data_IF_092777044723
#
_entry.id   IF_092777044723
#
_cell.length_a   1.000
_cell.length_b   1.000
_cell.length_c   1.000
_cell.angle_alpha   90.00
_cell.angle_beta   90.00
_cell.angle_gamma   90.00
#
_symmetry.space_group_name_H-M   'P 1'
#
loop_
_entity.id
_entity.type
_entity.pdbx_description
1 polymer ?
#
# COMPACT_ATOMS: atom_id res chain seq x y z
N UNK A 1 -23.62 14.32 -5.95
CA UNK A 1 -23.07 15.12 -6.75
C UNK A 1 -22.16 14.67 -7.42
N UNK A 2 -21.41 13.38 -6.90
CA UNK A 2 -20.21 12.86 -7.83
C UNK A 2 -20.57 11.43 -8.94
N UNK A 3 -22.04 11.23 -9.27
CA UNK A 3 -22.32 10.12 -10.57
C UNK A 3 -21.42 10.38 -11.66
N UNK A 4 -20.75 11.36 -12.22
CA UNK A 4 -19.80 11.02 -13.53
C UNK A 4 -18.44 11.26 -12.74
N UNK A 5 -17.81 11.47 -11.87
CA UNK A 5 -16.54 12.08 -11.16
C UNK A 5 -15.98 10.51 -11.09
N UNK A 6 -14.80 10.45 -11.44
CA UNK A 6 -14.01 9.29 -10.93
C UNK A 6 -14.20 8.58 -9.41
N UNK A 7 -14.21 10.13 -8.61
CA UNK A 7 -14.42 9.64 -7.22
C UNK A 7 -15.27 9.23 -6.80
N UNK A 8 -16.31 8.25 -8.15
CA UNK A 8 -17.41 7.89 -7.61
C UNK A 8 -17.70 6.56 -6.63
N UNK A 9 -17.97 6.25 -5.36
CA UNK A 9 -18.01 4.75 -5.35
C UNK A 9 -19.09 3.93 -4.78
N UNK A 10 -20.40 4.56 -5.44
CA UNK A 10 -21.70 3.42 -5.35
C UNK A 10 -21.68 2.41 -6.05
N UNK A 11 -21.99 1.34 -5.26
CA UNK A 11 -22.08 0.18 -5.38
C UNK A 11 -20.28 -0.66 -5.06
N UNK A 12 -19.53 0.21 -4.34
CA UNK A 12 -18.35 -0.52 -4.14
C UNK A 12 -18.62 -0.98 -2.40
N UNK A 13 -18.05 -1.84 -2.32
CA UNK A 13 -17.49 -2.04 -0.69
C UNK A 13 -16.62 -1.32 0.08
N UNK A 14 -17.14 -0.88 1.33
CA UNK A 14 -16.64 -0.40 2.14
C UNK A 14 -15.68 -1.27 3.40
N UNK A 15 -14.26 -1.61 3.47
CA UNK A 15 -13.94 -2.97 4.20
C UNK A 15 -12.63 -2.48 4.71
N UNK A 16 -12.14 -2.79 5.83
CA UNK A 16 -11.05 -2.71 6.59
C UNK A 16 -10.32 -3.54 5.60
N UNK A 17 -9.20 -2.86 4.97
CA UNK A 17 -8.06 -3.89 4.13
C UNK A 17 -7.34 -4.63 5.09
N UNK A 18 -6.91 -4.54 5.96
CA UNK A 18 -6.17 -5.61 6.89
C UNK A 18 -6.81 -6.90 7.00
N UNK A 19 -8.44 -6.99 7.42
CA UNK A 19 -9.47 -7.92 6.94
C UNK A 19 -9.14 -8.43 6.12
N UNK A 20 -9.15 -8.15 5.42
CA UNK A 20 -9.24 -8.32 3.64
C UNK A 20 -8.19 -9.51 3.19
N UNK A 21 -7.30 -8.46 3.71
CA UNK A 21 -5.76 -9.17 3.47
C UNK A 21 -5.38 -10.61 4.58
N UNK A 22 -5.74 -10.27 5.64
CA UNK A 22 -6.01 -11.40 6.64
C UNK A 22 -6.81 -12.70 5.89
N UNK A 23 -8.38 -12.24 5.95
CA UNK A 23 -8.73 -13.63 5.42
C UNK A 23 -8.43 -14.66 4.20
N UNK A 24 -7.91 -13.15 2.87
CA UNK A 24 -7.26 -13.90 1.91
C UNK A 24 -6.19 -14.44 2.15
N UNK A 25 -5.17 -14.34 3.20
CA UNK A 25 -3.75 -14.94 3.65
C UNK A 25 -4.60 -16.44 4.19
N UNK A 26 -5.34 -16.54 4.69
CA UNK A 26 -6.03 -17.92 5.35
C UNK A 26 -6.36 -19.28 4.20
N UNK A 27 -7.27 -18.51 3.04
CA UNK A 27 -7.53 -18.50 1.77
C UNK A 27 -6.70 -19.39 1.54
N UNK A 28 -5.27 -18.58 0.99
CA UNK A 28 -3.93 -18.51 0.49
C UNK A 28 -3.40 -19.99 0.80
N UNK A 29 -3.82 -20.36 2.50
CA UNK A 29 -2.84 -21.74 2.84
C UNK A 29 -3.45 -22.56 2.90
N UNK A 30 -5.12 -22.68 2.79
CA UNK A 30 -5.95 -23.32 2.63
C UNK A 30 -5.93 -23.67 0.84
N UNK A 31 -5.34 -23.19 0.24
CA UNK A 31 -4.73 -23.73 -1.09
C UNK A 31 -3.54 -24.21 -1.64
N UNK A 32 -2.81 -24.08 0.00
CA UNK A 32 -1.59 -24.84 0.27
C UNK A 32 -0.17 -24.27 -0.59
N UNK A 33 -0.35 -22.52 -0.49
CA UNK A 33 0.36 -21.72 -0.56
C UNK A 33 1.22 -21.20 0.72
N UNK A 34 2.34 -21.49 0.93
CA UNK A 34 3.24 -21.18 2.26
C UNK A 34 3.63 -19.22 2.48
N UNK A 35 2.99 -19.41 3.60
CA UNK A 35 2.43 -18.05 4.17
C UNK A 35 4.05 -17.54 5.47
N UNK A 36 4.76 -16.96 5.32
CA UNK A 36 5.93 -16.59 6.13
C UNK A 36 5.90 -15.35 6.72
N UNK A 37 4.87 -14.91 7.44
CA UNK A 37 5.20 -13.79 8.68
C UNK A 37 6.03 -13.56 9.75
N UNK A 38 6.77 -12.24 9.23
CA UNK A 38 8.13 -11.79 10.31
C UNK A 38 9.51 -12.22 9.30
N UNK A 39 9.58 -12.81 8.11
CA UNK A 39 10.36 -13.18 7.14
C UNK A 39 11.03 -11.39 6.05
N UNK A 40 11.57 -11.21 6.25
CA UNK A 40 11.99 -9.90 5.48
C UNK A 40 12.70 -10.31 4.56
N UNK A 41 12.59 -10.16 2.98
CA UNK A 41 13.72 -10.06 2.21
C UNK A 41 13.92 -8.56 1.90
N UNK A 42 15.43 -9.02 2.34
CA UNK A 42 16.49 -7.96 2.13
C UNK A 42 17.51 -8.01 0.99
N UNK A 43 17.86 -9.25 0.10
CA UNK A 43 18.36 -9.50 -1.22
C UNK A 43 17.81 -9.81 -2.35
N UNK A 44 18.24 -9.59 -3.17
CA UNK A 44 17.63 -10.25 -4.26
C UNK A 44 18.98 -11.25 -5.15
N UNK A 45 18.50 -12.45 -5.18
CA UNK A 45 19.54 -13.41 -5.42
C UNK A 45 19.26 -13.86 -7.06
N UNK A 46 20.42 -13.43 -7.83
CA UNK A 46 20.61 -13.22 -9.33
C UNK A 46 21.17 -14.56 -9.67
N UNK A 47 20.95 -15.37 -10.62
CA UNK A 47 21.10 -16.66 -11.63
C UNK A 47 22.58 -15.94 -12.52
N UNK A 48 23.61 -16.73 -13.19
CA UNK A 48 24.42 -16.62 -13.72
C UNK A 48 24.46 -15.86 -15.07
N UNK A 49 23.06 -15.60 -15.53
CA UNK A 49 22.22 -15.02 -16.79
C UNK A 49 21.91 -13.68 -15.99
N UNK A 50 22.09 -13.05 -15.03
CA UNK A 50 21.23 -11.83 -14.47
C UNK A 50 19.94 -12.05 -14.48
N UNK A 51 19.37 -13.03 -14.78
CA UNK A 51 18.18 -13.04 -14.23
C UNK A 51 17.58 -12.91 -12.29
N UNK A 52 16.68 -12.37 -12.31
CA UNK A 52 16.49 -12.96 -10.97
C UNK A 52 15.86 -14.28 -10.61
N UNK A 53 16.52 -15.12 -9.74
CA UNK A 53 16.10 -16.62 -9.51
C UNK A 53 15.81 -16.54 -8.19
N UNK A 54 15.47 -15.71 -7.50
CA UNK A 54 15.10 -15.15 -6.16
C UNK A 54 15.26 -14.20 -5.13
N UNK A 55 14.95 -14.90 -3.78
CA UNK A 55 15.51 -13.48 -2.60
C UNK A 55 16.13 -14.02 -1.42
N UNK A 56 16.40 -13.27 -0.31
CA UNK A 56 17.08 -13.96 0.56
C UNK A 56 16.68 -12.80 1.38
N UNK A 57 16.19 -13.56 3.22
CA UNK A 57 16.25 -12.86 4.59
C UNK A 57 17.46 -12.58 4.73
N UNK A 58 17.26 -11.56 5.75
CA UNK A 58 18.28 -10.82 6.65
C UNK A 58 18.74 -11.96 7.24
N UNK A 59 20.31 -11.95 7.56
CA UNK A 59 20.99 -12.18 8.69
C UNK A 59 20.13 -11.61 10.20
N UNK A 60 19.89 -12.84 11.11
CA UNK A 60 19.40 -12.22 12.84
C UNK A 60 20.76 -12.27 13.47
N UNK A 61 20.39 -11.45 14.92
CA UNK A 61 21.21 -11.71 15.92
C UNK A 61 22.90 -10.98 15.31
N UNK A 62 22.47 -9.70 14.70
CA UNK A 62 23.69 -8.79 14.35
C UNK A 62 23.83 -7.56 15.32
N UNK A 63 25.05 -7.26 15.76
CA UNK A 63 25.25 -6.51 17.04
C UNK A 63 24.90 -5.21 16.63
N UNK A 64 25.18 -4.02 16.47
CA UNK A 64 25.10 -2.64 16.19
C UNK A 64 26.26 -2.05 15.78
N UNK A 65 27.66 -3.10 15.94
CA UNK A 65 28.66 -2.66 14.93
C UNK A 65 28.91 -3.80 14.00
N UNK A 66 28.05 -4.68 13.62
CA UNK A 66 27.62 -5.06 12.25
C UNK A 66 28.49 -6.73 12.95
N UNK A 67 28.71 -6.78 13.67
CA UNK A 67 29.63 -8.61 14.92
C UNK A 67 28.16 -9.43 14.84
N UNK A 68 28.58 -10.96 14.50
CA UNK A 68 27.43 -11.66 15.37
C UNK A 68 27.64 -11.71 16.76
N UNK A 69 25.84 -12.30 17.11
CA UNK A 69 25.97 -12.10 18.35
C UNK A 69 26.04 -13.64 18.74
N UNK A 70 25.74 -14.30 20.27
CA UNK A 70 25.59 -15.60 20.06
C UNK A 70 24.21 -16.17 19.67
N UNK A 71 23.30 -15.22 19.38
CA UNK A 71 21.57 -15.96 18.79
C UNK A 71 21.90 -15.23 17.26
N UNK A 72 23.37 -15.61 16.32
CA UNK A 72 23.57 -15.18 14.87
C UNK A 72 22.91 -16.48 14.24
N UNK A 73 21.35 -15.93 13.71
CA UNK A 73 21.23 -16.85 12.57
C UNK A 73 21.31 -16.14 11.08
N UNK A 74 21.88 -16.84 9.73
CA UNK A 74 22.06 -16.67 8.88
C UNK A 74 21.00 -16.84 8.01
N UNK A 75 19.95 -15.64 6.94
CA UNK A 75 19.51 -15.37 6.55
C UNK A 75 19.03 -16.63 5.60
N UNK A 76 17.80 -16.96 5.08
CA UNK A 76 17.37 -18.18 4.37
C UNK A 76 17.34 -17.51 3.01
N UNK A 77 17.77 -18.09 1.69
CA UNK A 77 17.29 -18.09 0.37
C UNK A 77 15.95 -18.80 -0.02
N UNK A 78 15.41 -18.08 -0.60
CA UNK A 78 14.43 -18.22 -1.23
C UNK A 78 14.11 -18.40 -2.93
N UNK A 79 14.81 -19.62 -3.97
CA UNK A 79 14.51 -19.83 -4.86
C UNK A 79 13.40 -19.91 -5.70
N UNK A 80 13.12 -19.59 -6.77
CA UNK A 80 12.03 -19.78 -7.61
C UNK A 80 12.40 -19.26 -8.76
N UNK A 81 11.13 -20.13 -10.17
CA UNK A 81 10.79 -19.64 -11.70
C UNK A 81 11.06 -17.76 -11.64
N UNK A 82 9.96 -17.66 -11.04
CA UNK A 82 9.73 -16.10 -11.47
C UNK A 82 9.21 -15.69 -10.31
N UNK A 83 9.76 -14.28 -9.78
CA UNK A 83 9.88 -13.81 -7.94
C UNK A 83 8.50 -12.49 -8.48
N UNK A 84 7.23 -12.74 -8.30
CA UNK A 84 6.62 -11.30 -8.01
C UNK A 84 7.09 -10.15 -6.47
N UNK A 85 7.29 -8.73 -7.33
CA UNK A 85 7.34 -8.22 -6.03
C UNK A 85 6.37 -7.11 -5.70
N UNK A 86 5.83 -7.17 -4.57
CA UNK A 86 4.46 -6.20 -4.25
C UNK A 86 4.77 -5.77 -2.94
N UNK A 87 6.05 -5.28 -2.49
CA UNK A 87 6.30 -4.43 -1.12
C UNK A 87 5.75 -3.12 -0.95
N UNK A 88 4.76 -2.71 -1.91
CA UNK A 88 3.92 -1.49 -1.83
C UNK A 88 4.70 -0.73 -2.59
N UNK A 89 4.11 1.24 -1.53
CA UNK A 89 5.11 2.08 -2.43
C UNK A 89 6.47 2.42 -2.18
N UNK A 90 7.32 1.97 -1.72
CA UNK A 90 8.52 2.06 -1.40
C UNK A 90 9.18 0.78 -1.15
N UNK A 91 9.47 -0.14 -1.55
CA UNK A 91 9.95 -1.86 -1.74
C UNK A 91 11.30 -1.17 -1.02
N UNK A 92 11.82 -2.21 -0.51
CA UNK A 92 13.51 -2.08 -0.29
C UNK A 92 14.22 -3.26 -1.47
N UNK A 93 13.42 -3.85 -1.94
CA UNK A 93 14.25 -4.62 -3.00
C UNK A 93 13.36 -4.01 -4.67
N UNK A 94 12.78 -3.49 -4.54
CA UNK A 94 11.89 -2.50 -5.24
C UNK A 94 13.39 -0.99 -5.72
N UNK A 95 14.10 -1.16 -4.98
CA UNK A 95 15.02 -0.24 -5.06
C UNK A 95 16.19 -0.43 -5.57
N UNK A 96 16.44 -1.52 -5.25
CA UNK A 96 17.54 -2.37 -5.66
C UNK A 96 17.15 -2.99 -7.18
N UNK A 97 15.68 -3.25 -7.67
CA UNK A 97 15.66 -3.19 -8.82
C UNK A 97 15.93 -2.14 -9.74
N UNK A 98 15.42 -1.11 -9.10
CA UNK A 98 15.13 0.38 -9.87
C UNK A 98 16.95 0.71 -10.44
N UNK A 99 17.75 0.27 -9.46
CA UNK A 99 19.24 0.46 -9.02
C UNK A 99 20.06 -0.28 -10.47
N UNK A 100 19.36 -1.94 -10.76
CA UNK A 100 20.12 -2.38 -11.52
C UNK A 100 19.90 -1.88 -13.46
N UNK A 101 20.89 -1.51 -13.38
CA UNK A 101 21.58 -0.47 -14.70
C UNK A 101 20.92 -1.44 -15.59
N UNK A 102 21.09 -3.09 -15.70
CA UNK A 102 20.46 -4.18 -17.05
C UNK A 102 19.06 -4.43 -17.51
N UNK A 103 18.33 -3.88 -16.10
CA UNK A 103 16.61 -3.93 -16.58
C UNK A 103 16.18 -2.74 -16.95
N UNK A 104 16.92 -1.35 -16.99
CA UNK A 104 16.50 -0.30 -17.10
C UNK A 104 15.15 -0.12 -17.05
N UNK A 105 14.56 -0.61 -15.74
CA UNK A 105 13.17 -0.40 -15.69
C UNK A 105 12.11 0.99 -15.63
N UNK A 106 13.46 2.48 -15.02
CA UNK A 106 12.69 3.49 -15.53
C UNK A 106 13.11 4.50 -16.48
N UNK A 107 13.74 3.70 -17.54
CA UNK A 107 14.57 4.53 -18.92
C UNK A 107 13.38 5.20 -19.46
N UNK A 108 12.03 4.93 -19.68
CA UNK A 108 10.81 5.60 -20.34
C UNK A 108 9.94 5.82 -19.23
N UNK A 109 9.88 6.25 -18.06
CA UNK A 109 8.86 6.72 -17.77
C UNK A 109 9.06 8.33 -16.55
N UNK A 110 8.11 8.81 -16.44
CA UNK A 110 8.45 10.19 -15.54
C UNK A 110 8.91 9.58 -14.30
N UNK A 111 9.29 10.65 -13.36
CA UNK A 111 9.75 10.14 -11.76
C UNK A 111 8.48 9.95 -11.12
N UNK A 112 8.63 8.99 -10.11
CA UNK A 112 7.21 9.13 -9.18
C UNK A 112 7.38 9.85 -8.31
N UNK A 113 6.45 10.04 -7.97
CA UNK A 113 5.62 11.49 -6.96
C UNK A 113 4.71 10.57 -5.26
N UNK A 114 5.53 11.28 -4.34
CA UNK A 114 4.89 10.21 -3.48
C UNK A 114 4.03 11.39 -2.30
N UNK A 115 3.36 10.64 -1.58
CA UNK A 115 2.47 11.45 -0.36
C UNK A 115 2.76 10.41 0.97
N UNK A 116 2.57 10.94 2.16
CA UNK A 116 2.34 10.63 3.41
C UNK A 116 0.60 10.32 3.64
N UNK A 117 -0.01 9.33 3.94
CA UNK A 117 -1.35 9.27 4.40
C UNK A 117 -1.37 8.71 6.05
N UNK A 118 -1.80 9.68 7.16
CA UNK A 118 -2.08 9.29 8.02
C UNK A 118 -3.47 9.05 8.22
N UNK A 119 -3.84 8.21 9.13
CA UNK A 119 -5.19 7.42 9.44
C UNK A 119 -4.98 6.98 10.85
N UNK A 120 -7.05 7.16 10.85
CA UNK A 120 -7.11 6.72 12.47
C UNK A 120 -8.45 6.42 12.39
N UNK A 121 -8.64 5.52 13.24
CA UNK A 121 -9.81 4.54 13.52
C UNK A 121 -10.80 4.81 14.99
N UNK A 122 -11.76 5.47 14.85
CA UNK A 122 -12.75 5.66 15.44
C UNK A 122 -14.18 5.04 16.22
N UNK A 123 -13.91 4.67 17.24
CA UNK A 123 -15.29 4.42 17.71
C UNK A 123 -16.07 5.73 18.09
N UNK A 124 -17.54 5.83 17.52
CA UNK A 124 -18.27 7.03 17.45
C UNK A 124 -19.73 6.43 18.13
N UNK A 125 -20.39 7.63 18.86
CA UNK A 125 -21.62 7.38 19.44
C UNK A 125 -22.85 7.12 17.99
N UNK A 126 -23.73 6.02 18.60
CA UNK A 126 -24.59 6.02 17.06
C UNK A 126 -25.41 6.62 16.58
N UNK A 127 -25.64 8.41 17.23
CA UNK A 127 -26.16 9.27 16.53
C UNK A 127 -25.19 9.69 15.92
N UNK A 128 -24.16 9.66 15.87
CA UNK A 128 -22.81 10.34 15.28
C UNK A 128 -22.57 9.53 14.06
N UNK A 129 -23.03 8.30 13.71
CA UNK A 129 -22.44 6.99 12.97
C UNK A 129 -23.64 6.85 11.93
N UNK A 130 -22.72 7.09 10.53
CA UNK A 130 -24.30 6.73 9.47
C UNK A 130 -23.09 5.41 8.51
N UNK A 131 -23.58 4.33 8.55
CA UNK A 131 -23.13 3.37 7.48
C UNK A 131 -23.02 3.71 6.11
N UNK A 132 -22.13 2.99 5.80
CA UNK A 132 -21.91 3.65 4.41
C UNK A 132 -21.71 4.66 3.68
N UNK A 133 -21.91 5.33 4.76
CA UNK A 133 -21.16 7.33 4.45
C UNK A 133 -19.72 7.51 4.20
N UNK A 134 -19.31 7.60 3.14
CA UNK A 134 -18.22 8.05 2.66
C UNK A 134 -17.92 9.48 2.04
N UNK A 135 -16.98 10.18 3.12
CA UNK A 135 -16.94 11.87 2.41
C UNK A 135 -15.21 12.07 1.97
N UNK A 136 -14.97 12.55 1.30
CA UNK A 136 -13.39 13.35 0.88
C UNK A 136 -13.18 14.67 0.66
N UNK A 137 -12.74 15.29 1.31
CA UNK A 137 -12.47 16.65 1.64
C UNK A 137 -10.88 16.67 0.42
N UNK A 138 -10.82 17.91 -0.18
CA UNK A 138 -9.74 18.28 -0.15
C UNK A 138 -9.28 20.16 0.07
N UNK A 139 -7.91 20.33 0.52
CA UNK A 139 -7.01 21.65 0.64
C UNK A 139 -7.39 21.64 1.69
N UNK A 140 -7.78 22.65 2.54
CA UNK A 140 -7.97 22.70 4.24
C UNK A 140 -7.76 21.93 4.71
N UNK A 141 -7.01 22.04 5.70
CA UNK A 141 -5.89 23.22 6.60
C UNK A 141 -4.80 23.67 5.82
N UNK A 142 -4.22 22.68 4.71
CA UNK A 142 -2.58 23.02 4.12
C UNK A 142 -3.23 24.30 3.38
N UNK A 143 -2.33 25.30 2.82
CA UNK A 143 -2.29 26.22 1.49
C UNK A 143 -2.63 25.98 -0.04
N UNK A 144 -3.02 26.34 -0.39
CA UNK A 144 -3.35 26.62 -2.37
C UNK A 144 -2.39 25.58 -2.81
N UNK A 145 -0.94 26.13 -2.82
CA UNK A 145 0.14 25.43 -3.27
C UNK A 145 0.85 23.53 -2.51
N UNK A 146 -0.23 23.32 -1.66
CA UNK A 146 0.16 22.16 -1.00
C UNK A 146 -1.02 20.77 -1.62
N UNK A 147 -0.48 19.83 -2.21
CA UNK A 147 -1.68 19.01 -2.83
C UNK A 147 -1.76 18.06 -1.61
N UNK A 148 -2.90 18.09 -0.87
CA UNK A 148 -3.56 17.25 0.02
C UNK A 148 -4.85 16.62 0.10
N UNK A 149 -5.24 16.26 0.44
CA UNK A 149 -6.89 15.89 0.71
C UNK A 149 -7.19 14.40 1.90
N UNK A 150 -8.31 14.91 1.95
CA UNK A 150 -8.78 13.41 3.19
C UNK A 150 -9.43 12.44 3.03
N UNK A 151 -10.12 11.37 3.64
CA UNK A 151 -11.17 10.68 3.22
C UNK A 151 -11.87 10.65 5.26
N UNK A 152 -13.33 10.05 5.13
CA UNK A 152 -14.11 9.53 6.11
C UNK A 152 -14.65 8.70 5.89
N UNK A 153 -14.30 7.27 6.11
CA UNK A 153 -15.54 5.93 5.97
C UNK A 153 -16.33 5.47 7.05
N UNK A 154 -17.55 5.60 7.31
CA UNK A 154 -18.35 4.99 8.36
C UNK A 154 -18.13 3.61 7.90
N UNK A 155 -17.93 2.75 8.74
CA UNK A 155 -18.05 1.29 8.58
C UNK A 155 -18.60 0.52 10.21
N UNK A 156 -19.15 -0.33 9.82
CA UNK A 156 -19.72 -1.19 11.06
C UNK A 156 -19.06 -2.59 10.85
N UNK A 157 -18.75 -2.90 12.24
CA UNK A 157 -17.85 -4.01 12.28
C UNK A 157 -19.21 -4.96 12.59
N UNK A 158 -19.49 -6.03 11.49
CA UNK A 158 -20.31 -7.05 11.18
C UNK A 158 -19.52 -8.16 11.98
N UNK A 159 -20.02 -9.23 12.93
CA UNK A 159 -19.18 -9.91 13.31
C UNK A 159 -18.81 -10.00 14.86
N UNK A 160 -18.51 -8.70 14.99
CA UNK A 160 -18.13 -8.53 16.68
C UNK A 160 -19.37 -8.54 17.74
N UNK A 161 -18.96 -9.49 18.79
CA UNK A 161 -20.29 -9.81 19.92
C UNK A 161 -21.62 -8.38 20.14
N UNK A 162 -20.86 -7.17 19.72
CA UNK A 162 -22.01 -6.17 19.63
C UNK A 162 -21.04 -5.13 18.61
N UNK A 163 -22.41 -4.77 17.95
CA UNK A 163 -22.10 -3.91 16.50
C UNK A 163 -21.18 -2.60 16.71
N UNK A 164 -19.93 -2.51 16.82
CA UNK A 164 -19.17 -1.14 16.30
C UNK A 164 -19.68 -0.43 15.24
N UNK A 165 -20.38 0.80 16.22
CA UNK A 165 -20.06 2.08 14.68
C UNK A 165 -18.39 2.37 15.26
N UNK A 166 -17.93 2.23 13.61
CA UNK A 166 -16.64 2.70 13.73
C UNK A 166 -16.52 4.01 12.62
N UNK A 167 -15.75 5.06 12.83
CA UNK A 167 -15.22 5.65 11.69
C UNK A 167 -13.79 6.08 11.62
N UNK A 168 -13.51 5.40 9.84
CA UNK A 168 -12.10 5.45 9.79
C UNK A 168 -12.41 6.73 8.88
N UNK A 169 -10.54 7.65 9.21
CA UNK A 169 -10.87 8.84 8.89
C UNK A 169 -8.52 9.12 8.42
N UNK A 170 -9.09 9.59 7.52
CA UNK A 170 -7.12 9.96 7.57
C UNK A 170 -7.13 11.25 6.50
N UNK A 171 -6.00 11.84 6.56
CA UNK A 171 -5.84 13.15 5.91
C UNK A 171 -4.18 12.87 4.94
N UNK A 172 -4.15 13.38 3.84
CA UNK A 172 -2.78 12.45 2.84
C UNK A 172 -2.31 14.03 2.32
N UNK A 173 -0.74 13.97 2.62
CA UNK A 173 -0.53 15.20 2.42
C UNK A 173 0.65 15.05 1.22
N UNK A 174 0.84 15.71 0.25
CA UNK A 174 2.29 14.98 -1.03
C UNK A 174 3.28 15.92 -0.03
N UNK A 175 4.72 15.03 -0.37
CA UNK A 175 5.98 14.78 0.13
C UNK A 175 6.56 16.48 -0.60
N UNK A 176 6.26 16.73 -1.26
CA UNK A 176 6.79 18.23 -2.73
C UNK A 176 5.89 19.06 -1.83
N UNK A 177 5.20 19.64 -0.80
CA UNK A 177 5.33 21.04 -0.33
C UNK A 177 6.82 21.61 -0.28
N UNK A 178 6.91 22.93 -0.34
CA UNK A 178 7.45 23.91 0.04
C UNK A 178 7.70 24.34 1.13
N UNK A 179 6.93 24.20 2.00
CA UNK A 179 7.13 25.18 3.16
C UNK A 179 7.43 23.69 4.21
N UNK A 180 8.99 24.26 4.24
CA UNK A 180 9.53 23.12 5.42
C UNK A 180 9.22 22.89 7.03
N UNK A 181 8.59 23.92 7.21
CA UNK A 181 7.67 23.54 8.82
C UNK A 181 6.34 23.14 8.63
N UNK A 182 5.90 22.62 7.80
CA UNK A 182 4.59 21.78 7.52
C UNK A 182 4.65 20.27 8.25
N UNK A 183 3.71 20.68 9.01
CA UNK A 183 3.65 19.09 9.77
C UNK A 183 2.56 18.46 9.51
N UNK A 184 2.26 17.17 8.29
CA UNK A 184 1.78 16.57 8.31
C UNK A 184 0.70 16.11 9.44
N UNK A 185 1.46 15.47 10.68
CA UNK A 185 0.50 15.08 11.32
C UNK A 185 -0.30 16.22 12.14
N UNK A 186 0.25 17.27 12.35
CA UNK A 186 -0.66 18.62 12.92
C UNK A 186 -1.45 19.12 11.93
N UNK A 187 -1.82 18.86 10.50
CA UNK A 187 -2.10 19.56 9.58
C UNK A 187 -3.24 18.49 10.21
N UNK A 188 -2.83 17.34 10.15
CA UNK A 188 -4.24 16.44 10.22
C UNK A 188 -5.50 16.52 11.88
N UNK A 189 -4.37 17.04 12.22
CA UNK A 189 -5.06 16.99 13.86
C UNK A 189 -6.02 18.42 13.55
N UNK A 190 -5.46 19.73 12.93
CA UNK A 190 -5.87 20.97 12.90
C UNK A 190 -7.10 20.96 11.83
N UNK A 191 -7.18 19.40 10.76
CA UNK A 191 -8.24 19.20 10.06
C UNK A 191 -9.58 18.41 10.88
N UNK A 192 -9.16 17.75 11.78
CA UNK A 192 -10.31 17.48 12.57
C UNK A 192 -10.69 18.29 13.67
N UNK A 193 -10.23 18.89 13.85
CA UNK A 193 -10.97 20.54 14.33
C UNK A 193 -12.39 21.37 13.49
N UNK A 194 -11.99 20.69 12.09
CA UNK A 194 -13.10 21.06 11.14
C UNK A 194 -14.73 20.62 11.51
N UNK A 195 -15.55 21.75 12.15
CA UNK A 195 -16.92 21.53 12.45
C UNK A 195 -17.71 20.34 12.25
N UNK A 196 -17.44 20.36 10.81
CA UNK A 196 -18.74 18.33 10.22
C UNK A 196 -17.55 17.75 10.64
N UNK A 197 -16.40 17.33 11.17
CA UNK A 197 -15.33 16.84 11.46
C UNK A 197 -15.38 15.73 12.67
N UNK A 198 -15.25 17.14 13.11
CA UNK A 198 -15.20 17.65 14.58
C UNK A 198 -16.64 17.32 15.61
N UNK A 199 -18.12 17.89 15.03
CA UNK A 199 -19.41 16.82 15.11
C UNK A 199 -19.37 14.97 14.91
N UNK A 200 -18.59 14.37 13.92
CA UNK A 200 -18.63 13.11 13.77
C UNK A 200 -18.05 12.56 14.99
N UNK A 201 -17.17 13.06 15.66
CA UNK A 201 -15.99 12.31 17.02
C UNK A 201 -16.47 12.69 17.88
N UNK A 202 -17.15 13.55 17.82
CA UNK A 202 -17.96 13.90 19.27
C UNK A 202 -18.35 12.69 19.87
N UNK A 203 -17.91 12.74 21.30
CA UNK A 203 -18.28 11.73 22.43
C UNK A 203 -17.26 10.31 21.38
N UNK A 204 -16.74 10.28 20.64
CA UNK A 204 -16.49 9.14 20.54
C UNK A 204 -14.48 8.80 20.94
N UNK A 205 -14.25 7.48 20.79
CA UNK A 205 -12.90 7.18 21.44
C UNK A 205 -11.98 6.63 20.18
N UNK A 206 -11.04 6.75 20.13
CA UNK A 206 -9.50 6.47 19.11
C UNK A 206 -8.97 5.55 19.63
N UNK A 207 -9.36 4.54 18.39
CA UNK A 207 -8.76 3.31 18.87
C UNK A 207 -7.06 2.40 18.52
N UNK A 208 -7.26 3.24 16.77
CA UNK A 208 -5.77 3.04 16.32
C UNK A 208 -5.53 4.18 15.65
N UNK A 209 -3.85 3.91 15.10
CA UNK A 209 -3.73 5.43 14.22
C UNK A 209 -2.75 4.60 13.62
N UNK A 210 -2.18 4.65 12.45
CA UNK A 210 -0.59 4.68 11.20
C UNK A 210 -0.66 5.46 10.42
N UNK A 211 0.42 5.41 9.74
CA UNK A 211 0.97 6.27 8.74
C UNK A 211 1.46 5.51 7.69
N UNK A 212 1.08 5.67 6.67
CA UNK A 212 1.73 5.09 5.30
C UNK A 212 1.79 6.29 4.37
N UNK A 213 3.43 6.40 3.65
CA UNK A 213 3.65 6.12 2.16
C UNK A 213 2.45 5.58 1.38
N UNK A 214 2.41 6.43 -0.04
CA UNK A 214 1.96 6.04 -0.64
C UNK A 214 2.60 6.69 -2.31
N UNK A 215 2.58 5.78 -3.71
CA UNK A 215 2.85 6.89 -4.65
C UNK A 215 1.49 7.84 -4.97
N UNK A 216 1.88 8.37 -5.70
CA UNK A 216 0.84 9.40 -6.32
C UNK A 216 1.31 10.06 -8.32
N UNK A 217 2.56 9.76 -8.48
CA UNK A 217 3.17 9.83 -10.02
C UNK A 217 1.93 9.40 -11.06
N UNK A 218 1.01 9.01 -11.16
CA UNK A 218 0.31 7.94 -11.94
C UNK A 218 0.47 7.34 -12.71
N UNK A 219 -0.25 7.28 -14.29
CA UNK A 219 0.15 6.34 -15.52
C UNK A 219 1.20 6.45 -15.81
N UNK A 220 1.98 7.96 -16.09
CA UNK A 220 3.50 7.95 -16.60
C UNK A 220 4.17 7.49 -15.70
N UNK A 221 4.25 7.94 -14.33
CA UNK A 221 5.61 6.84 -13.34
C UNK A 221 5.30 5.61 -13.52
N UNK A 222 4.27 4.67 -14.05
CA UNK A 222 4.68 3.34 -13.87
C UNK A 222 5.69 3.01 -15.11
N UNK A 223 6.85 2.29 -13.91
CA UNK A 223 8.29 1.98 -14.94
C UNK A 223 7.83 0.32 -15.46
N UNK A 224 8.87 -0.06 -16.56
CA UNK A 224 8.70 -1.50 -17.10
C UNK A 224 8.72 -2.50 -15.60
N UNK A 225 7.58 -3.26 -16.17
CA UNK A 225 7.17 -4.04 -15.36
C UNK A 225 7.49 -5.28 -14.70
N UNK A 226 7.89 -6.24 -15.93
CA UNK A 226 8.61 -7.09 -16.86
C UNK A 226 10.04 -6.93 -16.46
N UNK A 227 10.36 -7.98 -16.32
CA UNK A 227 12.09 -8.42 -16.35
C UNK A 227 12.79 -9.50 -16.30
N UNK A 228 13.54 -10.04 -16.30
CA UNK A 228 13.86 -11.41 -16.32
C UNK A 228 13.92 -12.65 -15.23
N UNK A 229 13.19 -12.71 -14.91
CA UNK A 229 12.80 -13.86 -13.56
C UNK A 229 11.83 -13.18 -12.84
N UNK A 230 11.53 -11.91 -12.98
CA UNK A 230 10.32 -11.14 -12.04
C UNK A 230 9.35 -10.10 -12.72
N UNK A 231 8.18 -10.06 -11.65
CA UNK A 231 7.42 -8.59 -12.35
C UNK A 231 7.17 -7.84 -10.88
N UNK A 232 6.82 -6.53 -11.27
CA UNK A 232 6.62 -5.66 -10.08
C UNK A 232 5.31 -5.77 -10.48
N UNK A 233 4.01 -5.73 -9.38
CA UNK A 233 2.77 -5.24 -9.07
C UNK A 233 2.09 -4.33 -8.22
N UNK A 234 1.19 -3.95 -7.99
CA UNK A 234 0.33 -3.07 -7.33
C UNK A 234 0.82 -1.72 -6.94
N UNK A 235 1.13 -1.70 -5.84
CA UNK A 235 2.17 0.28 -5.42
C UNK A 235 3.42 0.05 -5.59
N UNK A 236 4.02 -1.29 -5.72
CA UNK A 236 5.79 -1.40 -6.16
C UNK A 236 5.34 -1.00 -7.26
N UNK A 237 5.30 -0.87 -8.52
CA UNK A 237 4.70 -1.32 -10.19
C UNK A 237 4.21 0.26 -10.06
N UNK A 238 3.38 1.11 -8.77
CA UNK A 238 2.74 2.38 -8.95
C UNK A 238 1.23 2.19 -9.50
N UNK A 239 0.84 1.88 -9.11
CA UNK A 239 -0.76 1.20 -9.87
C UNK A 239 -2.00 1.68 -9.03
N UNK A 240 -1.34 2.54 -8.31
CA UNK A 240 -1.97 3.50 -7.50
C UNK A 240 -3.33 4.33 -8.00
N UNK A 241 -4.58 3.83 -8.28
CA UNK A 241 -5.34 4.82 -9.35
C UNK A 241 -5.13 5.99 -8.62
N UNK A 242 -4.80 7.11 -8.97
CA UNK A 242 -4.66 8.81 -8.55
C UNK A 242 -6.33 9.20 -8.46
N UNK A 243 -6.66 9.59 -9.52
CA UNK A 243 -8.13 10.12 -9.78
C UNK A 243 -9.57 9.60 -8.84
N UNK A 244 -8.77 8.06 -8.96
CA UNK A 244 -9.88 7.17 -8.03
C UNK A 244 -9.75 7.03 -6.32
N UNK A 245 -8.49 7.81 -5.97
CA UNK A 245 -7.96 7.51 -4.27
C UNK A 245 -7.88 6.61 -4.01
N UNK A 246 -7.70 5.61 -5.03
CA UNK A 246 -7.86 3.72 -4.69
C UNK A 246 -6.58 3.70 -5.23
N UNK A 247 -6.33 2.58 -4.68
CA UNK A 247 -5.09 1.29 -5.60
C UNK A 247 -5.64 0.00 -5.20
N UNK A 248 -6.27 -0.44 -4.01
CA UNK A 248 -6.51 -2.16 -3.69
C UNK A 248 -6.98 -2.49 -5.17
N UNK A 249 -7.63 -2.06 -6.16
CA UNK A 249 -8.36 -2.68 -6.91
C UNK A 249 -7.12 -3.26 -7.96
N UNK A 250 -6.58 -2.26 -8.38
CA UNK A 250 -5.56 -2.31 -8.91
C UNK A 250 -4.46 -3.38 -9.08
N UNK A 251 -4.11 -2.69 -7.38
CA UNK A 251 -3.00 -4.05 -7.20
C UNK A 251 -3.64 -5.01 -6.97
N UNK A 252 -4.77 -5.75 -6.61
CA UNK A 252 -5.21 -7.37 -6.85
C UNK A 252 -5.60 -7.65 -8.47
N UNK A 253 -5.83 -6.33 -9.40
CA UNK A 253 -5.99 -7.03 -10.75
C UNK A 253 -4.60 -7.56 -11.47
N UNK A 254 -3.70 -6.63 -10.85
CA UNK A 254 -2.14 -6.28 -11.30
C UNK A 254 -1.09 -8.06 -10.93
N UNK A 255 -1.69 -8.36 -9.66
CA UNK A 255 -1.29 -9.76 -9.23
C UNK A 255 -1.89 -10.69 -10.01
N UNK A 256 -3.60 -10.54 -9.88
CA UNK A 256 -4.12 -11.76 -11.09
C UNK A 256 -3.56 -11.88 -12.25
N UNK A 257 -3.22 -10.78 -12.90
CA UNK A 257 -2.61 -10.89 -14.55
C UNK A 257 -1.03 -11.19 -14.42
N UNK A 258 -0.33 -10.83 -13.50
CA UNK A 258 0.47 -11.10 -13.09
C UNK A 258 0.60 -12.66 -12.96
N UNK A 259 0.22 -13.09 -12.72
CA UNK A 259 -0.16 -14.96 -11.75
C UNK A 259 -0.85 -16.01 -13.49
N UNK A 260 -1.64 -14.97 -13.80
CA UNK A 260 -1.94 -15.73 -15.32
C UNK A 260 -0.93 -15.74 -16.44
N UNK A 261 0.29 -14.28 -16.44
CA UNK A 261 0.83 -14.90 -17.45
C UNK A 261 2.01 -15.50 -16.51
N UNK A 262 2.59 -15.56 -15.29
CA UNK A 262 3.38 -16.24 -15.22
C UNK A 262 3.11 -17.74 -15.15
N UNK A 263 2.27 -18.32 -14.92
CA UNK A 263 1.49 -19.85 -15.25
C UNK A 263 1.12 -19.54 -16.88
N UNK A 264 1.16 -18.88 -17.64
CA UNK A 264 1.50 -19.46 -19.46
C UNK A 264 2.79 -19.70 -19.70
N UNK A 265 3.68 -18.62 -19.38
CA UNK A 265 4.90 -18.52 -19.53
C UNK A 265 5.72 -20.14 -19.07
N UNK A 266 5.25 -20.56 -17.52
CA UNK A 266 6.18 -21.71 -17.54
C UNK A 266 5.48 -22.95 -18.13
N UNK A 267 4.53 -22.57 -18.50
CA UNK A 267 3.84 -23.85 -19.10
C UNK A 267 4.37 -24.08 -21.15
N UNK A 268 5.10 -22.95 -21.72
CA UNK A 268 5.55 -22.74 -22.65
C UNK A 268 4.54 -22.34 -23.34
N UNK A 269 3.03 -21.70 -22.92
CA UNK A 269 1.84 -21.44 -23.85
C UNK A 269 2.03 -20.32 -24.72
N UNK A 270 2.70 -19.14 -24.11
CA UNK A 270 2.85 -17.89 -25.21
C UNK A 270 2.99 -18.34 -26.64
N UNK A 271 1.65 -17.97 -27.00
CA UNK A 271 1.16 -17.74 -28.50
C UNK A 271 1.92 -16.10 -28.45
N UNK A 272 3.63 -16.59 -29.57
CA UNK A 272 4.44 -14.86 -29.69
C UNK A 272 3.56 -13.98 -30.90
#
# INVERSE_FOLDING_TARGET
MTKNWPMNNHGNYIVRLGNVVAWLGEVAEEMGVEVYPGFAATEIIYNEDGSVGGVATHDSGIAKDGSPTDSFERGMGFRAKCTVFSEGCHGSLGKQLFANEDFKLRENCEPQTYATGIKEVWKVPKENHKDGLVLHTVGWPVEKTTYAGSFVYHLTDWGAEEEETLVALGYVVSLDYENPYLSPPAEFQRWKHHPLIAKMLEGGERLSYGARALNEGGYQAIPKIAFPGGVLVGCDAGFLNVPKVKGTHNAMKSGMLAAESIFNALQGTFET
#
